data_IF_399429124283
#
_entry.id   IF_399429124283
#
_cell.length_a   1.000
_cell.length_b   1.000
_cell.length_c   1.000
_cell.angle_alpha   90.00
_cell.angle_beta   90.00
_cell.angle_gamma   90.00
#
_symmetry.space_group_name_H-M   'P 1'
#
loop_
_entity.id
_entity.type
_entity.pdbx_description
1 polymer ?
#
# COMPACT_ATOMS: atom_id res chain seq x y z
N UNK A 1 17.84 0.24 8.49
CA UNK A 1 17.83 -0.68 7.43
C UNK A 1 16.40 -0.45 6.77
N UNK A 2 16.60 0.21 5.79
CA UNK A 2 15.60 0.69 4.34
C UNK A 2 14.97 -0.58 4.55
N UNK A 3 13.04 -0.79 4.99
CA UNK A 3 11.54 -1.33 4.38
C UNK A 3 10.73 -0.78 3.31
N UNK A 4 10.65 -1.54 2.38
CA UNK A 4 9.88 -1.26 0.83
C UNK A 4 8.29 -1.44 1.46
N UNK A 5 7.55 -0.73 1.67
CA UNK A 5 6.05 -0.93 1.40
C UNK A 5 5.84 -1.06 0.19
N UNK A 6 5.26 -2.29 -0.58
CA UNK A 6 4.82 -2.71 -1.62
C UNK A 6 3.66 -2.94 -1.72
N UNK A 7 2.71 -1.91 -2.36
CA UNK A 7 1.09 -2.68 -2.79
C UNK A 7 0.49 -1.85 -3.79
N UNK A 8 -0.52 -2.06 -4.03
CA UNK A 8 -1.61 -1.48 -5.35
C UNK A 8 -2.47 -1.67 -5.59
N UNK A 9 -3.59 -1.71 -6.71
CA UNK A 9 -5.02 -1.79 -6.82
C UNK A 9 -5.27 -2.91 -7.18
N UNK A 10 -6.01 -3.47 -6.81
CA UNK A 10 -6.57 -4.69 -6.58
C UNK A 10 -7.38 -5.44 -8.35
N UNK A 11 -7.28 -4.26 -9.00
CA UNK A 11 -7.73 -4.66 -10.58
C UNK A 11 -6.50 -5.21 -11.37
N UNK A 12 -5.52 -4.86 -11.22
CA UNK A 12 -3.98 -5.37 -11.67
C UNK A 12 -3.49 -6.52 -11.71
N UNK A 13 -3.51 -7.46 -12.58
CA UNK A 13 -3.59 -8.85 -12.33
C UNK A 13 -1.82 -9.05 -13.02
N UNK A 14 -1.21 -7.90 -13.50
CA UNK A 14 0.01 -7.96 -14.00
C UNK A 14 1.14 -6.62 -14.19
N UNK A 15 2.12 -7.46 -13.57
CA UNK A 15 3.46 -6.26 -13.50
C UNK A 15 3.84 -5.82 -14.87
N UNK A 16 3.80 -4.57 -15.07
CA UNK A 16 4.72 -3.90 -16.30
C UNK A 16 5.89 -4.48 -15.95
N UNK A 17 6.70 -4.70 -16.94
CA UNK A 17 8.82 -4.88 -16.68
C UNK A 17 9.12 -3.64 -16.06
N UNK A 18 8.61 -2.70 -16.29
CA UNK A 18 8.84 -1.35 -15.44
C UNK A 18 9.27 -1.20 -13.68
N UNK A 19 8.18 -2.31 -13.57
CA UNK A 19 7.67 -1.96 -12.25
C UNK A 19 8.43 -3.46 -11.65
N UNK A 20 8.61 -4.71 -12.51
CA UNK A 20 9.55 -5.42 -12.42
C UNK A 20 11.14 -5.33 -11.95
N UNK A 21 11.70 -4.37 -12.78
CA UNK A 21 12.41 -3.95 -13.11
C UNK A 21 13.49 -3.15 -11.60
N UNK A 22 12.43 -2.81 -10.65
CA UNK A 22 12.17 -2.20 -9.85
C UNK A 22 11.94 -2.54 -8.72
N UNK A 23 11.42 -3.60 -8.84
CA UNK A 23 11.13 -4.65 -7.68
C UNK A 23 12.80 -5.97 -7.63
N UNK A 24 13.20 -5.93 -8.88
CA UNK A 24 14.57 -6.56 -8.56
C UNK A 24 15.33 -5.86 -8.06
N UNK A 25 15.85 -4.56 -8.22
CA UNK A 25 16.27 -3.30 -7.46
C UNK A 25 16.21 -3.35 -5.86
N UNK A 26 15.20 -3.73 -5.46
CA UNK A 26 14.66 -4.06 -4.34
C UNK A 26 15.38 -5.17 -3.68
N UNK A 27 15.01 -6.50 -4.58
CA UNK A 27 16.05 -8.06 -4.16
C UNK A 27 17.54 -7.74 -3.98
N UNK A 28 18.43 -7.56 -5.05
CA UNK A 28 19.44 -6.76 -5.12
C UNK A 28 20.29 -5.99 -3.75
N UNK A 29 19.42 -5.26 -3.47
CA UNK A 29 19.92 -4.63 -2.50
C UNK A 29 19.68 -5.29 -1.16
N UNK A 30 18.35 -6.61 -1.03
CA UNK A 30 18.52 -7.23 0.43
C UNK A 30 17.32 -6.51 1.23
N UNK A 31 16.44 -5.20 0.43
CA UNK A 31 15.34 -4.80 1.39
C UNK A 31 14.59 -5.21 1.73
N UNK A 32 13.87 -5.49 3.21
CA UNK A 32 13.29 -6.05 3.38
C UNK A 32 11.52 -5.34 2.95
N UNK A 33 10.48 -6.49 2.08
CA UNK A 33 9.19 -6.12 1.53
C UNK A 33 8.63 -6.32 2.61
N UNK A 34 7.47 -5.27 2.83
CA UNK A 34 6.22 -5.53 3.45
C UNK A 34 5.42 -5.43 2.46
N UNK A 35 4.57 -6.57 2.31
CA UNK A 35 2.75 -6.60 1.46
C UNK A 35 2.06 -7.09 2.33
N UNK A 36 1.20 -6.36 1.79
CA UNK A 36 -0.01 -6.93 1.90
C UNK A 36 -1.06 -8.15 1.36
N UNK A 37 -1.96 -9.17 1.76
CA UNK A 37 -2.55 -10.24 1.33
C UNK A 37 -3.56 -10.09 0.35
N UNK A 38 -4.01 -9.13 -0.29
CA UNK A 38 -4.80 -8.71 -1.07
C UNK A 38 -4.75 -9.61 -2.58
N UNK A 39 -6.14 -9.68 -3.49
CA UNK A 39 -6.03 -9.72 -4.47
C UNK A 39 -4.82 -8.42 -5.80
N UNK A 40 -5.01 -8.71 -6.61
CA UNK A 40 -4.19 -7.76 -7.74
C UNK A 40 -2.71 -7.73 -7.61
N UNK A 41 -2.31 -6.71 -7.48
CA UNK A 41 -0.96 -5.85 -7.12
C UNK A 41 -0.06 -7.00 -6.06
N UNK A 42 -0.69 -6.93 -4.71
CA UNK A 42 -0.25 -7.50 -3.72
C UNK A 42 -0.05 -9.04 -4.03
N UNK A 43 -0.80 -9.70 -4.52
CA UNK A 43 -1.11 -11.22 -4.80
C UNK A 43 0.51 -11.18 -6.13
N UNK A 44 0.56 -10.32 -7.19
CA UNK A 44 1.04 -10.75 -8.31
C UNK A 44 2.92 -10.14 -7.62
N UNK A 45 3.12 -9.46 -7.04
CA UNK A 45 4.02 -9.25 -6.30
C UNK A 45 4.77 -10.38 -5.64
N UNK A 46 3.45 -10.77 -4.37
CA UNK A 46 3.75 -12.18 -4.22
C UNK A 46 4.14 -13.36 -4.85
N UNK A 47 3.59 -13.34 -6.06
CA UNK A 47 4.43 -14.14 -7.16
C UNK A 47 5.38 -13.84 -7.01
N UNK A 48 5.97 -12.72 -7.99
CA UNK A 48 6.94 -12.21 -8.58
C UNK A 48 8.38 -12.70 -8.15
N UNK A 49 8.00 -12.21 -6.13
CA UNK A 49 9.15 -11.90 -5.41
C UNK A 49 9.44 -14.02 -5.05
N UNK A 50 7.98 -14.62 -4.62
CA UNK A 50 8.53 -15.76 -5.18
C UNK A 50 9.33 -16.95 -5.98
N UNK A 51 8.81 -16.26 -7.42
CA UNK A 51 9.83 -16.78 -8.57
C UNK A 51 11.27 -16.32 -8.23
N UNK A 52 11.68 -15.34 -7.99
CA UNK A 52 12.99 -14.70 -7.15
C UNK A 52 13.71 -15.38 -6.09
N UNK A 53 12.75 -16.17 -6.00
CA UNK A 53 13.56 -17.15 -4.41
C UNK A 53 13.79 -15.79 -3.65
N UNK A 54 13.35 -14.63 -3.10
CA UNK A 54 13.18 -13.68 -1.92
C UNK A 54 12.78 -14.07 -0.69
N UNK A 55 13.22 -14.19 0.23
CA UNK A 55 12.88 -14.35 1.24
C UNK A 55 12.65 -13.01 2.33
N UNK A 56 13.58 -12.09 2.19
CA UNK A 56 13.32 -10.99 2.97
C UNK A 56 11.92 -10.24 2.42
N UNK A 57 11.00 -10.46 2.96
CA UNK A 57 9.38 -10.70 2.55
C UNK A 57 8.61 -11.05 4.47
N UNK A 58 8.03 -9.86 4.53
CA UNK A 58 6.77 -9.67 5.64
C UNK A 58 5.60 -9.60 5.28
N UNK A 59 4.66 -10.88 5.67
CA UNK A 59 2.46 -10.92 5.21
C UNK A 59 2.13 -10.07 6.20
N UNK A 60 1.26 -8.75 5.79
CA UNK A 60 0.57 -8.66 6.60
C UNK A 60 -0.92 -8.96 6.19
N UNK A 61 -1.69 -9.23 7.66
CA UNK A 61 -3.25 -9.63 7.47
C UNK A 61 -3.82 -9.07 8.45
N UNK A 62 -4.98 -8.50 7.86
CA UNK A 62 -6.20 -8.51 9.21
C UNK A 62 -6.46 -9.82 9.85
N UNK A 63 -7.10 -9.69 11.32
CA UNK A 63 -7.52 -11.00 12.09
C UNK A 63 -7.52 -11.77 11.80
N UNK A 64 -5.66 -12.10 11.73
CA UNK A 64 -5.12 -13.64 11.78
C UNK A 64 -5.15 -14.20 10.73
N UNK A 65 -6.20 -14.63 9.80
CA UNK A 65 -6.37 -15.48 8.08
C UNK A 65 -5.90 -14.42 7.24
N UNK A 66 -4.93 -14.37 6.63
CA UNK A 66 -4.23 -14.22 5.50
C UNK A 66 -5.03 -14.52 4.04
N UNK A 67 -5.60 -13.64 3.41
CA UNK A 67 -6.27 -14.09 2.20
C UNK A 67 -5.46 -14.94 1.29
N UNK A 68 -3.85 -14.27 0.84
CA UNK A 68 -2.65 -14.64 -0.08
C UNK A 68 -1.25 -14.91 1.13
N UNK A 69 -0.72 -15.74 0.82
CA UNK A 69 0.69 -15.85 1.30
C UNK A 69 1.49 -16.69 0.47
N UNK A 70 1.94 -16.30 -0.84
CA UNK A 70 2.17 -17.18 -1.60
C UNK A 70 3.41 -18.14 -1.30
N UNK A 71 4.06 -17.07 -1.22
CA UNK A 71 5.74 -17.71 -0.59
C UNK A 71 6.08 -18.26 0.75
N UNK A 72 5.09 -18.61 1.46
CA UNK A 72 4.70 -18.97 2.45
C UNK A 72 5.73 -17.84 3.70
N UNK A 73 5.85 -16.92 3.56
CA UNK A 73 6.67 -15.79 4.23
C UNK A 73 5.68 -15.66 6.02
N UNK A 74 7.11 -15.47 6.69
CA UNK A 74 6.58 -14.86 7.95
C UNK A 74 5.01 -13.69 7.49
N UNK A 75 4.45 -13.61 8.49
CA UNK A 75 2.62 -13.38 8.90
C UNK A 75 2.75 -12.17 9.97
N UNK A 76 2.29 -11.40 9.71
CA UNK A 76 1.99 -10.34 10.55
C UNK A 76 0.58 -9.85 10.51
N UNK A 77 -0.01 -10.32 11.67
CA UNK A 77 -1.54 -10.46 11.64
C UNK A 77 -1.32 -8.88 12.92
N UNK A 78 -2.52 -8.26 11.94
CA UNK A 78 -2.87 -7.26 12.75
C UNK A 78 -4.49 -7.21 13.70
N UNK A 79 -4.60 -7.34 15.21
CA UNK A 79 -5.66 -7.36 15.27
C UNK A 79 -6.83 -6.63 14.96
N UNK A 80 -7.95 -7.30 14.75
CA UNK A 80 -9.02 -5.95 14.54
C UNK A 80 -9.86 -6.69 15.56
N UNK A 81 -10.89 -5.37 16.56
CA UNK A 81 -12.07 -5.58 17.10
C UNK A 81 -13.11 -5.42 16.10
N UNK A 82 -13.00 -5.53 14.69
CA UNK A 82 -14.55 -5.17 13.80
C UNK A 82 -14.65 -6.83 13.70
N UNK A 83 -15.88 -7.26 13.45
CA UNK A 83 -16.28 -8.49 13.33
C UNK A 83 -16.60 -8.02 12.00
N UNK A 84 -16.82 -7.00 11.35
CA UNK A 84 -16.88 -6.71 9.42
C UNK A 84 -15.64 -6.51 8.73
N UNK A 85 -15.50 -6.77 7.81
CA UNK A 85 -14.70 -6.89 6.87
C UNK A 85 -14.80 -5.76 5.87
N UNK A 86 -15.18 -4.51 6.51
CA UNK A 86 -14.72 -3.34 5.56
C UNK A 86 -14.23 -2.62 5.27
N UNK A 87 -14.08 -1.47 4.53
CA UNK A 87 -12.54 -0.80 4.44
C UNK A 87 -12.04 -0.71 5.83
N UNK A 88 -12.37 -0.23 6.88
CA UNK A 88 -11.98 -0.07 8.46
C UNK A 88 -10.73 -1.59 8.76
N UNK A 89 -11.31 -2.60 8.58
CA UNK A 89 -10.61 -3.74 9.04
C UNK A 89 -9.59 -3.60 7.86
N UNK A 90 -9.59 -3.06 6.89
CA UNK A 90 -7.71 -3.41 6.59
C UNK A 90 -7.06 -2.17 6.28
N UNK A 91 -7.75 -1.43 6.60
CA UNK A 91 -7.01 0.10 7.23
C UNK A 91 -5.63 -0.20 8.02
N UNK A 92 -6.30 -0.84 9.19
CA UNK A 92 -5.34 -1.06 10.26
C UNK A 92 -4.02 -1.85 9.88
N UNK A 93 -4.03 -2.85 9.01
CA UNK A 93 -2.77 -3.55 8.53
C UNK A 93 -2.15 -2.70 7.68
N UNK A 94 -2.70 -1.62 7.00
CA UNK A 94 -1.81 -0.27 5.92
C UNK A 94 -1.20 0.01 6.77
N UNK A 95 -1.96 0.77 7.95
CA UNK A 95 -1.43 1.80 8.23
C UNK A 95 -0.11 1.60 9.41
N UNK A 96 -0.11 0.02 9.69
CA UNK A 96 0.68 -0.71 10.48
C UNK A 96 1.80 -0.71 9.46
N UNK A 97 2.08 -1.45 8.05
CA UNK A 97 3.05 -1.46 6.95
C UNK A 97 3.49 0.35 6.53
N UNK A 98 2.18 1.29 6.44
CA UNK A 98 2.83 2.67 5.96
C UNK A 98 4.12 2.87 7.24
N UNK A 99 3.56 2.69 8.79
CA UNK A 99 4.28 2.99 9.92
C UNK A 99 5.67 2.52 9.90
N UNK A 100 5.39 1.52 9.49
CA UNK A 100 7.32 0.25 9.56
C UNK A 100 8.02 0.33 8.48
N UNK A 101 7.39 1.09 7.67
CA UNK A 101 8.53 1.49 6.24
C UNK A 101 8.71 2.33 6.20
N UNK A 102 10.34 2.27 5.19
CA UNK A 102 10.96 3.67 5.12
C UNK A 102 11.08 4.68 4.06
N UNK A 103 10.06 3.56 2.74
CA UNK A 103 9.69 3.87 1.65
C UNK A 103 8.58 3.01 1.11
N UNK A 104 7.68 3.56 0.33
CA UNK A 104 6.67 2.95 -0.97
C UNK A 104 6.75 2.76 -1.79
N UNK A 105 6.56 1.72 -2.76
CA UNK A 105 6.33 1.74 -4.01
C UNK A 105 4.68 0.97 -4.27
N UNK A 106 3.95 2.12 -5.12
CA UNK A 106 2.46 1.93 -4.78
C UNK A 106 2.01 1.78 -6.68
N UNK A 107 1.79 0.36 -6.96
CA UNK A 107 1.33 0.40 -8.37
C UNK A 107 -0.47 0.78 -8.31
N UNK A 108 -0.38 1.44 -9.22
CA UNK A 108 -2.17 2.21 -8.94
C UNK A 108 -2.49 2.77 -10.73
N UNK A 109 -3.65 1.82 -11.10
CA UNK A 109 -4.81 1.84 -11.93
C UNK A 109 -5.41 3.37 -12.29
N UNK A 110 -5.02 4.42 -11.58
CA UNK A 110 -5.78 5.25 -12.01
C UNK A 110 -6.88 5.29 -11.27
N UNK A 111 -7.41 4.27 -10.55
CA UNK A 111 -8.93 4.33 -9.89
C UNK A 111 -8.93 3.95 -8.64
N UNK A 112 -7.90 2.87 -8.26
CA UNK A 112 -8.33 2.41 -6.57
C UNK A 112 -7.95 3.57 -5.11
N UNK A 113 -8.92 3.92 -4.83
CA UNK A 113 -9.29 4.79 -3.53
C UNK A 113 -8.15 4.29 -2.87
N UNK A 114 -7.85 3.20 -2.25
CA UNK A 114 -7.42 1.98 -1.42
C UNK A 114 -5.64 2.71 -1.89
N UNK A 115 -5.31 2.36 -3.04
CA UNK A 115 -3.80 2.72 -3.27
C UNK A 115 -3.44 4.13 -2.92
N UNK A 116 -4.24 5.32 -2.90
CA UNK A 116 -4.37 6.50 -2.65
C UNK A 116 -4.54 6.97 -1.16
N UNK A 117 -4.89 6.15 -0.38
CA UNK A 117 -5.41 5.99 1.00
C UNK A 117 -3.69 5.56 1.68
N UNK A 118 -3.43 4.70 0.86
CA UNK A 118 -2.27 4.35 1.15
C UNK A 118 -0.79 5.06 1.26
N UNK A 119 -0.75 5.76 -0.22
CA UNK A 119 0.29 6.51 -0.22
C UNK A 119 0.20 7.53 1.01
N UNK A 120 -1.63 8.79 0.78
CA UNK A 120 -1.48 9.52 1.90
C UNK A 120 -0.63 8.90 3.14
N UNK A 121 -1.44 7.22 4.02
CA UNK A 121 -0.80 6.80 5.03
C UNK A 121 0.93 7.24 5.18
N UNK A 122 1.54 6.97 3.73
CA UNK A 122 3.39 6.78 3.74
C UNK A 122 3.72 8.28 4.02
N UNK A 123 2.67 9.54 3.54
CA UNK A 123 3.23 10.72 3.03
C UNK A 123 2.81 11.23 4.88
N UNK A 124 1.86 10.80 5.27
CA UNK A 124 2.08 11.35 6.92
C UNK A 124 2.30 10.92 7.96
N UNK A 125 3.16 9.59 7.47
CA UNK A 125 4.37 9.43 8.17
C UNK A 125 5.52 9.85 7.64
N UNK A 126 5.84 10.72 7.08
CA UNK A 126 6.75 11.46 6.35
C UNK A 126 7.72 10.31 5.30
N UNK A 127 7.23 9.46 4.85
CA UNK A 127 7.72 8.63 4.09
C UNK A 127 7.90 8.54 2.44
N UNK A 128 9.19 8.71 1.87
CA UNK A 128 9.15 9.21 0.53
C UNK A 128 8.24 8.07 -0.06
N UNK A 129 7.19 7.72 -1.39
CA UNK A 129 6.62 6.89 -1.71
C UNK A 129 6.67 7.32 -3.78
N UNK A 130 7.06 6.12 -4.49
CA UNK A 130 6.91 6.31 -5.98
C UNK A 130 5.55 5.72 -6.55
N UNK A 131 5.22 5.82 -7.24
CA UNK A 131 3.42 5.81 -7.80
C UNK A 131 4.09 5.39 -8.82
N UNK A 132 4.12 3.84 -9.27
CA UNK A 132 3.72 3.70 -10.65
C UNK A 132 2.78 3.78 -11.11
N UNK A 133 2.01 4.76 -12.01
CA UNK A 133 0.66 4.89 -12.97
C UNK A 133 0.53 4.33 -14.03
N UNK A 134 -0.25 3.11 -13.83
CA UNK A 134 -0.01 2.15 -14.81
C UNK A 134 -0.62 2.42 -16.08
N UNK A 135 -1.72 3.41 -16.24
CA UNK A 135 -2.41 3.90 -17.39
C UNK A 135 -1.05 4.96 -18.07
N UNK A 136 -0.55 5.18 -17.64
CA UNK A 136 0.45 6.73 -18.22
C UNK A 136 1.98 5.57 -18.12
N UNK A 137 2.23 4.62 -17.24
CA UNK A 137 3.55 3.59 -17.75
C UNK A 137 4.70 4.75 -17.55
N UNK A 138 4.37 5.30 -16.17
CA UNK A 138 5.74 6.35 -15.40
C UNK A 138 5.72 6.30 -13.73
N UNK A 139 6.69 6.63 -13.69
CA UNK A 139 7.00 6.64 -12.04
C UNK A 139 6.99 7.99 -11.75
N UNK A 140 6.43 8.19 -10.70
CA UNK A 140 5.97 9.58 -9.72
C UNK A 140 6.67 9.13 -8.25
N UNK A 141 7.37 10.12 -7.82
CA UNK A 141 8.22 10.42 -6.68
C UNK A 141 6.83 11.47 -5.96
N UNK A 142 6.35 10.80 -4.98
CA UNK A 142 6.00 11.39 -3.80
C UNK A 142 6.54 11.98 -2.55
N UNK A 143 6.69 12.81 -2.42
CA UNK A 143 7.65 13.29 -0.65
C UNK A 143 6.64 13.95 0.27
N UNK A 144 5.57 14.41 -0.44
CA UNK A 144 5.01 15.65 1.16
C UNK A 144 3.17 15.37 0.16
N UNK A 145 2.10 15.61 1.30
CA UNK A 145 1.19 15.71 1.03
C UNK A 145 0.51 16.62 -0.25
N UNK A 146 1.55 18.08 -0.62
CA UNK A 146 1.11 18.61 -1.52
C UNK A 146 1.00 17.74 -2.76
N UNK A 147 2.04 17.18 -3.12
CA UNK A 147 2.41 16.47 -4.36
C UNK A 147 1.86 15.20 -4.78
N UNK A 148 1.00 15.00 -3.52
CA UNK A 148 -0.22 13.76 -3.61
C UNK A 148 -1.88 15.13 -3.93
N UNK A 149 -2.13 15.80 -3.37
CA UNK A 149 -2.73 16.88 -4.23
C UNK A 149 -2.98 16.90 -5.94
N UNK A 150 -1.42 17.44 -6.31
CA UNK A 150 -0.63 17.45 -7.56
C UNK A 150 -0.99 16.47 -8.67
N UNK A 151 -0.82 15.63 -7.99
CA UNK A 151 -1.32 13.80 -8.96
C UNK A 151 -3.04 13.53 -8.89
N UNK A 152 -3.65 14.30 -7.48
CA UNK A 152 -5.51 14.13 -8.00
C UNK A 152 -6.04 14.96 -8.81
N UNK A 153 -5.21 16.42 -8.85
CA UNK A 153 -5.81 17.81 -9.30
C UNK A 153 -6.11 17.43 -11.32
N UNK A 154 -4.90 16.24 -11.63
CA UNK A 154 -4.86 15.66 -12.54
C UNK A 154 -5.68 14.50 -13.08
N UNK A 155 -6.83 14.35 -12.28
CA UNK A 155 -7.10 12.44 -12.04
C UNK A 155 -9.12 13.31 -12.57
N UNK A 156 -9.49 12.09 -13.03
CA UNK A 156 -10.85 12.33 -13.41
C UNK A 156 -11.73 12.72 -12.05
N UNK A 157 -12.60 13.64 -11.62
CA UNK A 157 -13.41 13.87 -10.71
C UNK A 157 -13.90 12.42 -9.83
N UNK A 158 -14.48 11.48 -10.34
CA UNK A 158 -14.99 10.47 -9.13
C UNK A 158 -13.83 9.78 -8.73
N UNK A 159 -12.63 10.03 -9.28
CA UNK A 159 -10.80 9.46 -8.61
C UNK A 159 -11.15 10.42 -7.43
N UNK A 160 -11.12 11.90 -7.42
CA UNK A 160 -11.16 12.94 -7.08
C UNK A 160 -11.63 13.03 -5.82
N UNK A 161 -13.16 12.67 -5.80
CA UNK A 161 -14.09 12.57 -4.67
C UNK A 161 -14.02 11.45 -4.03
N UNK A 162 -13.92 10.20 -4.26
CA UNK A 162 -13.54 8.78 -3.71
C UNK A 162 -12.35 8.90 -2.72
N UNK A 163 -11.13 9.77 -3.13
CA UNK A 163 -9.65 9.69 -2.61
C UNK A 163 -10.53 10.82 -0.93
N UNK A 164 -11.39 11.98 -1.55
CA UNK A 164 -11.70 12.96 -0.57
C UNK A 164 -12.50 11.73 0.65
N UNK A 165 -13.29 11.33 0.07
CA UNK A 165 -14.19 10.81 0.93
C UNK A 165 -13.39 9.64 1.76
N UNK A 166 -12.21 9.34 1.29
CA UNK A 166 -11.13 8.22 1.90
C UNK A 166 -10.11 9.27 2.86
N UNK A 167 -10.23 10.56 2.64
CA UNK A 167 -9.32 11.54 3.61
C UNK A 167 -10.54 11.47 4.61
N UNK A 168 -11.35 12.43 4.35
CA UNK A 168 -12.35 12.19 5.52
C UNK A 168 -12.90 11.29 6.33
N UNK A 169 -12.59 10.19 5.89
CA UNK A 169 -13.20 9.26 6.92
C UNK A 169 -11.86 8.92 7.92
N UNK A 170 -10.70 8.92 7.10
CA UNK A 170 -9.22 8.92 7.80
C UNK A 170 -9.13 10.04 9.46
N UNK A 171 -9.31 11.14 8.82
CA UNK A 171 -9.27 12.38 9.74
C UNK A 171 -10.74 12.55 11.03
N UNK A 172 -11.72 11.57 10.90
CA UNK A 172 -13.12 11.62 11.56
C UNK A 172 -12.21 10.63 12.89
N UNK A 173 -11.70 9.77 11.80
CA UNK A 173 -11.39 8.43 13.05
C UNK A 173 -10.18 8.64 13.76
N UNK A 174 -8.99 9.48 13.24
CA UNK A 174 -7.90 10.11 14.05
C UNK A 174 -8.62 11.18 15.29
N UNK A 175 -9.50 11.87 14.90
CA UNK A 175 -10.61 12.71 16.04
C UNK A 175 -10.93 11.94 17.23
N UNK A 176 -11.52 10.93 16.69
CA UNK A 176 -12.50 10.26 17.82
C UNK A 176 -11.62 9.22 18.53
N UNK A 177 -10.20 8.64 18.18
CA UNK A 177 -8.99 8.20 18.74
C UNK A 177 -8.35 8.64 20.21
N UNK A 178 -8.61 10.30 19.32
CA UNK A 178 -7.66 11.64 20.13
C UNK A 178 -8.57 11.60 21.55
N UNK A 179 -9.82 11.76 21.50
CA UNK A 179 -10.95 11.69 22.18
C UNK A 179 -11.42 10.79 23.26
N UNK A 180 -11.17 9.32 22.78
CA UNK A 180 -11.24 8.44 23.82
C UNK A 180 -9.57 7.86 24.78
N UNK A 181 -9.18 8.90 24.11
CA UNK A 181 -7.46 8.65 25.53
C UNK A 181 -7.59 9.19 26.29
N UNK A 182 -8.76 10.54 26.71
CA UNK A 182 -8.77 11.50 27.78
C UNK A 182 -10.31 11.11 28.18
#
# INVERSE_FOLDING_TARGET
MTKVFIGGSRRISQLNIEVRKRIDRIIEQGFPVLIGDANGVDKTVQKYLQSCSYEAVEVFCSGGKCRNNIGKWPVRAVATSQTRRDFNYYAAKDEQMAHEASVGLMIWDGKSAGTIANVARLLRHQKNVVVYAAPAKRFITLKVEADLENLLSGCERDVQEKVLAAKKGQLSEADRRQRSLF
#
